data_IF_724702451551
#
_entry.id   IF_724702451551
#
_cell.length_a   1.000
_cell.length_b   1.000
_cell.length_c   1.000
_cell.angle_alpha   90.00
_cell.angle_beta   90.00
_cell.angle_gamma   90.00
#
_symmetry.space_group_name_H-M   'P 1'
#
loop_
_entity.id
_entity.type
_entity.pdbx_description
1 polymer ?
#
# COMPACT_ATOMS: atom_id res chain seq x y z
N UNK A 1 1.20 21.85 -41.21
CA UNK A 1 2.47 22.22 -40.83
C UNK A 1 1.83 23.10 -39.48
N UNK A 2 0.80 22.78 -38.33
CA UNK A 2 0.50 22.87 -37.32
C UNK A 2 1.36 22.58 -36.08
N UNK A 3 2.40 23.66 -35.39
CA UNK A 3 3.18 23.74 -34.43
C UNK A 3 2.33 23.75 -33.23
N UNK A 4 2.01 22.76 -32.56
CA UNK A 4 1.29 22.98 -30.72
C UNK A 4 2.51 23.56 -29.69
N UNK A 5 2.78 24.72 -30.30
CA UNK A 5 3.27 25.52 -29.22
C UNK A 5 2.11 26.07 -28.27
N UNK A 6 2.09 25.61 -27.16
CA UNK A 6 1.17 25.82 -26.44
C UNK A 6 0.68 24.80 -24.90
N UNK A 7 2.07 24.95 -24.13
CA UNK A 7 1.99 24.27 -22.97
C UNK A 7 2.28 25.32 -21.86
N UNK A 8 1.21 25.79 -21.91
CA UNK A 8 1.45 26.64 -20.06
C UNK A 8 1.73 26.58 -19.07
N UNK A 9 2.14 27.55 -18.02
CA UNK A 9 2.83 27.18 -16.51
C UNK A 9 2.02 26.21 -16.50
N UNK A 10 0.83 26.18 -16.17
CA UNK A 10 -0.41 25.66 -15.23
C UNK A 10 -0.23 23.93 -15.68
N UNK A 11 0.05 24.08 -17.05
CA UNK A 11 0.56 22.69 -17.57
C UNK A 11 1.39 21.78 -17.41
N UNK A 12 2.55 22.32 -17.23
CA UNK A 12 3.63 22.06 -16.26
C UNK A 12 3.72 21.36 -15.29
N UNK A 13 2.45 21.99 -14.62
CA UNK A 13 2.80 21.54 -12.99
C UNK A 13 2.11 20.14 -13.01
N UNK A 14 0.57 20.26 -13.61
CA UNK A 14 -0.06 19.11 -14.03
C UNK A 14 0.50 18.19 -14.33
N UNK A 15 1.32 17.82 -14.84
CA UNK A 15 2.63 16.71 -15.82
C UNK A 15 3.20 16.78 -14.80
N UNK A 16 3.80 17.21 -14.30
CA UNK A 16 4.49 17.03 -13.29
C UNK A 16 4.14 16.35 -11.78
N UNK A 17 2.78 16.63 -11.45
CA UNK A 17 2.17 16.32 -10.38
C UNK A 17 1.90 14.67 -10.64
N UNK A 18 1.23 14.24 -12.12
CA UNK A 18 0.48 13.16 -12.34
C UNK A 18 2.27 12.15 -12.81
N UNK A 19 3.42 12.64 -13.15
CA UNK A 19 4.43 11.72 -13.23
C UNK A 19 5.15 11.61 -12.01
N UNK A 20 4.64 12.16 -10.66
CA UNK A 20 5.46 11.87 -9.44
C UNK A 20 4.44 10.87 -8.39
N UNK A 21 2.78 11.09 -8.90
CA UNK A 21 2.05 9.84 -8.58
C UNK A 21 2.35 8.67 -8.82
N UNK A 22 2.63 8.93 -10.35
CA UNK A 22 3.37 7.39 -11.38
C UNK A 22 4.58 6.66 -10.75
N UNK A 23 5.08 7.46 -10.18
CA UNK A 23 6.87 7.51 -10.24
C UNK A 23 6.57 6.50 -8.80
N UNK A 24 6.08 7.07 -8.25
CA UNK A 24 5.83 6.93 -6.13
C UNK A 24 5.13 5.51 -6.37
N UNK A 25 4.05 5.22 -6.84
CA UNK A 25 3.09 3.97 -7.33
C UNK A 25 4.38 2.97 -7.72
N UNK A 26 5.06 3.43 -8.70
CA UNK A 26 5.98 2.17 -9.05
C UNK A 26 7.26 2.18 -8.49
N UNK A 27 7.69 2.90 -7.34
CA UNK A 27 8.91 2.27 -6.69
C UNK A 27 7.94 1.72 -5.44
N UNK A 28 7.07 1.70 -4.87
CA UNK A 28 6.59 0.81 -3.91
C UNK A 28 6.54 -0.37 -4.20
N UNK A 29 5.65 -0.47 -5.46
CA UNK A 29 5.31 -1.77 -6.44
C UNK A 29 6.67 -2.37 -6.48
N UNK A 30 7.72 -2.05 -6.71
CA UNK A 30 8.90 -3.01 -7.33
C UNK A 30 9.79 -3.32 -5.80
N UNK A 31 9.42 -2.29 -5.02
CA UNK A 31 10.27 -2.75 -3.33
C UNK A 31 9.55 -3.63 -3.17
N UNK A 32 8.18 -3.91 -3.13
CA UNK A 32 7.12 -4.97 -2.13
C UNK A 32 7.14 -6.31 -3.10
N UNK A 33 7.33 -6.34 -4.43
CA UNK A 33 7.96 -7.07 -5.33
C UNK A 33 9.20 -8.33 -4.97
N UNK A 34 10.41 -7.10 -4.65
CA UNK A 34 11.54 -7.37 -4.63
C UNK A 34 11.59 -8.43 -3.10
N UNK A 35 11.11 -7.61 -2.07
CA UNK A 35 10.65 -8.57 -1.15
C UNK A 35 9.92 -10.07 -0.82
N UNK A 36 9.04 -9.81 -1.51
CA UNK A 36 8.37 -10.64 -1.74
C UNK A 36 9.05 -12.49 -2.70
N UNK A 37 9.66 -11.81 -3.63
CA UNK A 37 10.24 -12.54 -4.28
C UNK A 37 11.53 -13.40 -3.25
N UNK A 38 12.28 -12.71 -2.62
CA UNK A 38 13.11 -13.32 -1.60
C UNK A 38 12.81 -13.86 -0.52
N UNK A 39 11.29 -13.27 -0.02
CA UNK A 39 10.65 -14.62 1.18
C UNK A 39 10.39 -15.57 0.31
N UNK A 40 10.09 -15.98 -0.78
CA UNK A 40 9.59 -17.20 -1.54
C UNK A 40 10.52 -18.75 -0.92
N UNK A 41 11.90 -18.02 -0.98
CA UNK A 41 12.64 -19.42 -1.45
C UNK A 41 13.06 -20.51 0.40
N UNK A 42 12.25 -20.00 1.39
CA UNK A 42 12.30 -20.35 2.60
C UNK A 42 10.94 -21.22 3.27
N UNK A 43 9.87 -20.57 2.42
CA UNK A 43 8.28 -20.33 2.72
C UNK A 43 7.93 -21.70 2.79
N UNK A 44 7.06 -22.39 3.98
CA UNK A 44 5.65 -23.78 3.43
C UNK A 44 5.17 -23.26 3.20
N UNK A 45 4.92 -23.69 1.72
CA UNK A 45 4.01 -23.20 0.59
C UNK A 45 2.03 -23.15 1.59
N UNK A 46 2.07 -24.06 2.41
CA UNK A 46 0.80 -24.33 2.93
C UNK A 46 0.61 -22.94 3.94
N UNK A 47 1.73 -22.42 4.54
CA UNK A 47 1.69 -21.36 5.34
C UNK A 47 1.73 -19.98 4.40
N UNK A 48 2.33 -20.12 3.23
CA UNK A 48 2.24 -18.73 2.36
C UNK A 48 0.88 -18.75 2.13
N UNK A 49 -0.28 -19.74 1.73
CA UNK A 49 -1.53 -19.95 1.42
C UNK A 49 -2.24 -19.27 2.75
N UNK A 50 -1.92 -19.76 3.73
CA UNK A 50 -2.66 -19.25 5.02
C UNK A 50 -2.38 -17.44 5.13
N UNK A 51 -1.19 -17.16 4.98
CA UNK A 51 -0.89 -15.43 5.30
C UNK A 51 -1.35 -15.16 3.97
N UNK A 52 -1.42 -15.30 3.00
CA UNK A 52 -2.69 -14.98 1.32
C UNK A 52 -3.46 -14.60 2.10
N UNK A 53 -4.18 -15.60 2.43
CA UNK A 53 -5.72 -15.22 2.81
C UNK A 53 -5.91 -14.54 3.92
N UNK A 54 -5.14 -14.59 5.05
CA UNK A 54 -4.80 -13.10 5.94
C UNK A 54 -4.73 -11.68 5.34
N UNK A 55 -3.77 -11.75 4.81
CA UNK A 55 -3.19 -10.38 4.08
C UNK A 55 -4.31 -10.03 2.98
N UNK A 56 -5.04 -10.72 2.41
CA UNK A 56 -6.40 -10.13 1.45
C UNK A 56 -7.56 -9.70 2.01
N UNK A 57 -7.98 -10.36 3.59
CA UNK A 57 -8.71 -9.94 4.52
C UNK A 57 -8.40 -8.84 4.98
N UNK A 58 -6.83 -8.45 5.62
CA UNK A 58 -6.58 -6.85 5.97
C UNK A 58 -6.51 -6.23 5.30
N UNK A 59 -6.22 -6.46 3.57
CA UNK A 59 -6.02 -5.59 2.71
C UNK A 59 -7.98 -4.83 2.64
N UNK A 60 -8.43 -5.68 2.70
CA UNK A 60 -10.17 -5.26 2.17
C UNK A 60 -10.54 -4.44 3.60
N UNK A 61 -9.98 -4.89 5.20
CA UNK A 61 -10.10 -4.35 6.35
C UNK A 61 -10.19 -2.71 6.42
N UNK A 62 -8.59 -2.68 5.65
CA UNK A 62 -8.11 -1.58 5.61
C UNK A 62 -8.42 -0.43 4.70
N UNK A 63 -9.45 -1.27 3.59
CA UNK A 63 -10.17 -0.24 2.61
C UNK A 63 -11.13 -0.04 3.30
N UNK A 64 -11.93 -0.69 3.85
CA UNK A 64 -13.03 -0.33 4.66
C UNK A 64 -12.49 0.86 5.44
N UNK A 65 -11.98 0.90 6.45
CA UNK A 65 -11.61 1.57 7.62
C UNK A 65 -11.02 2.93 6.86
N UNK A 66 -10.91 2.56 5.47
CA UNK A 66 -10.21 4.01 4.99
C UNK A 66 -11.49 5.19 4.56
N UNK A 67 -12.43 4.26 4.25
CA UNK A 67 -13.60 4.86 3.74
C UNK A 67 -14.61 5.13 4.27
N UNK A 68 -14.40 4.62 5.80
CA UNK A 68 -15.12 4.71 7.46
C UNK A 68 -14.47 6.60 7.81
N UNK A 69 -13.10 6.52 7.96
CA UNK A 69 -12.51 7.86 8.41
C UNK A 69 -12.47 8.80 7.30
N UNK A 70 -12.60 8.38 5.95
CA UNK A 70 -12.96 10.18 5.07
C UNK A 70 -14.69 10.25 5.39
N UNK A 71 -15.07 9.10 5.70
CA UNK A 71 -16.93 9.80 5.71
C UNK A 71 -16.40 10.57 7.50
N UNK A 72 -16.52 9.90 8.17
CA UNK A 72 -15.72 10.65 9.56
C UNK A 72 -15.51 12.01 9.60
N UNK A 73 -14.30 12.34 8.74
CA UNK A 73 -13.24 13.71 8.78
C UNK A 73 -14.15 14.62 7.40
N UNK A 74 -15.03 13.73 6.74
CA UNK A 74 -15.85 14.64 6.03
C UNK A 74 -16.93 15.12 6.42
N UNK A 75 -17.55 14.87 7.39
CA UNK A 75 -18.74 14.87 8.59
C UNK A 75 -18.15 16.26 9.57
N UNK A 76 -17.09 15.93 9.95
CA UNK A 76 -16.76 16.50 11.84
C UNK A 76 -15.52 17.97 10.84
N UNK A 77 -15.15 18.16 9.90
CA UNK A 77 -14.35 19.06 9.62
C UNK A 77 -14.15 20.06 8.66
N UNK A 78 -14.54 19.28 7.41
CA UNK A 78 -14.93 19.36 6.08
C UNK A 78 -14.83 18.72 4.87
N UNK A 79 -15.70 18.83 4.01
CA UNK A 79 -15.32 17.92 3.07
C UNK A 79 -14.47 18.11 2.31
N UNK A 80 -14.00 19.42 1.87
CA UNK A 80 -12.92 19.72 1.29
C UNK A 80 -11.51 19.38 1.37
N UNK A 81 -11.78 19.31 2.83
CA UNK A 81 -10.18 18.67 3.54
C UNK A 81 -10.48 17.08 2.93
N UNK A 82 -11.57 16.37 3.53
CA UNK A 82 -11.27 14.49 3.69
C UNK A 82 -11.13 14.26 2.16
N UNK A 83 -11.72 15.53 0.66
CA UNK A 83 -11.45 14.95 -0.45
C UNK A 83 -10.22 15.18 -1.01
N UNK A 84 -9.45 16.18 -0.42
CA UNK A 84 -8.00 16.82 -1.02
C UNK A 84 -7.03 15.71 -0.02
N UNK A 85 -7.22 16.21 1.27
CA UNK A 85 -5.72 15.15 1.93
C UNK A 85 -6.02 13.88 2.12
N UNK A 86 -6.85 13.54 2.85
CA UNK A 86 -7.34 12.42 3.08
C UNK A 86 -7.66 11.41 2.43
N UNK A 87 -8.12 11.75 0.83
CA UNK A 87 -8.57 10.62 -0.30
C UNK A 87 -7.34 10.08 -0.83
N UNK A 88 -6.68 11.53 -1.21
CA UNK A 88 -5.23 10.94 -2.03
C UNK A 88 -4.14 10.09 -1.00
N UNK A 89 -4.10 10.68 0.47
CA UNK A 89 -2.42 10.38 1.03
C UNK A 89 -2.73 9.38 2.21
N UNK A 90 -4.05 9.68 2.99
CA UNK A 90 -4.48 8.86 4.07
C UNK A 90 -4.67 7.17 3.69
N UNK A 91 -4.89 6.90 2.34
CA UNK A 91 -4.83 5.48 1.98
C UNK A 91 -3.48 4.73 2.42
N UNK A 92 -2.70 5.57 1.07
CA UNK A 92 -1.22 4.37 1.24
C UNK A 92 -0.43 4.37 2.58
N UNK A 93 -0.62 5.59 3.59
CA UNK A 93 -0.14 5.81 4.80
C UNK A 93 -0.61 4.53 5.82
N UNK A 94 -2.44 4.24 6.05
CA UNK A 94 -2.67 3.46 6.31
C UNK A 94 -2.50 2.11 6.06
N UNK A 95 -2.45 1.61 4.43
CA UNK A 95 -2.09 0.34 3.93
C UNK A 95 -0.40 0.33 4.61
N UNK A 96 0.47 1.23 4.07
CA UNK A 96 1.85 1.01 5.03
C UNK A 96 1.68 0.70 6.49
N UNK A 97 0.97 1.27 7.43
CA UNK A 97 1.15 1.04 8.59
C UNK A 97 0.67 -0.75 8.71
N UNK A 98 -0.48 -0.71 8.62
CA UNK A 98 -1.12 -2.14 8.27
C UNK A 98 -0.01 -3.38 7.64
N UNK A 99 0.19 -2.74 6.59
CA UNK A 99 1.65 -3.75 5.85
C UNK A 99 2.56 -4.19 6.41
N UNK A 100 2.92 -3.15 7.17
CA UNK A 100 4.28 -3.28 7.90
C UNK A 100 3.87 -4.49 9.74
N UNK A 101 2.94 -3.80 9.70
CA UNK A 101 2.08 -4.74 11.39
C UNK A 101 2.12 -5.90 10.88
N UNK A 102 1.47 -6.33 9.60
CA UNK A 102 1.26 -7.37 9.13
C UNK A 102 2.70 -7.90 8.74
N UNK A 103 3.88 -7.72 8.73
CA UNK A 103 4.87 -8.39 7.96
C UNK A 103 6.04 -8.79 9.33
N UNK A 104 5.64 -7.82 10.71
CA UNK A 104 6.42 -8.10 11.52
C UNK A 104 5.62 -9.38 12.38
N UNK A 105 4.52 -9.37 12.48
CA UNK A 105 3.76 -10.47 12.77
C UNK A 105 4.13 -11.58 12.08
N UNK A 106 4.01 -11.69 10.94
CA UNK A 106 3.98 -12.70 9.94
C UNK A 106 5.21 -13.23 9.89
N UNK A 107 6.69 -12.54 10.43
CA UNK A 107 8.15 -13.26 10.04
C UNK A 107 8.28 -13.96 11.55
N UNK A 108 7.62 -12.98 12.70
CA UNK A 108 7.54 -13.84 13.91
C UNK A 108 6.86 -15.38 14.20
N UNK A 109 5.33 -15.54 13.69
CA UNK A 109 5.23 -16.62 13.73
C UNK A 109 5.81 -17.79 12.49
N UNK A 110 6.09 -17.39 10.98
CA UNK A 110 6.83 -17.97 10.28
C UNK A 110 8.47 -18.68 11.01
N UNK A 111 9.25 -17.94 11.55
CA UNK A 111 10.36 -17.91 12.58
C UNK A 111 10.15 -18.97 13.61
N UNK A 112 9.33 -18.33 14.21
CA UNK A 112 8.78 -19.29 15.25
C UNK A 112 8.86 -20.59 15.10
N UNK A 113 7.77 -21.29 13.71
CA UNK A 113 7.34 -22.22 13.42
C UNK A 113 8.50 -23.04 12.94
N UNK A 114 9.64 -22.46 11.90
CA UNK A 114 10.68 -22.78 11.30
C UNK A 114 11.29 -23.79 12.46
N UNK A 115 11.98 -23.00 13.34
CA UNK A 115 12.56 -23.88 14.51
C UNK A 115 12.30 -24.53 15.12
N UNK A 116 10.80 -24.89 15.50
CA UNK A 116 9.97 -25.90 16.07
C UNK A 116 10.45 -27.54 15.72
N UNK A 117 9.92 -27.21 13.78
CA UNK A 117 10.21 -28.29 12.52
C UNK A 117 11.74 -28.98 12.80
N UNK A 118 12.44 -28.36 13.01
CA UNK A 118 14.27 -28.73 13.27
C UNK A 118 14.65 -29.59 14.59
N UNK A 119 13.30 -29.75 15.75
CA UNK A 119 13.52 -29.87 16.81
C UNK A 119 13.34 -31.28 16.79
N UNK A 120 12.18 -31.61 15.96
CA UNK A 120 11.93 -33.29 16.00
C UNK A 120 11.99 -34.06 14.90
#
# INVERSE_FOLDING_TARGET
MLTIEGGGPRHRHLLRDYRQALLRHRLITIIHCIIQRHAWKKMNKKLAILFFIIGAIGMFATNIIRIFLLFLIGAHYSPKLAVGLFHTNLGWILFLIYFWLFWTVAQKIIYKRSNRKSSK
#
